data_IF_545502770290
#
_entry.id   IF_545502770290
#
_cell.length_a   1.000
_cell.length_b   1.000
_cell.length_c   1.000
_cell.angle_alpha   90.00
_cell.angle_beta   90.00
_cell.angle_gamma   90.00
#
_symmetry.space_group_name_H-M   'P 1'
#
loop_
_entity.id
_entity.type
_entity.pdbx_description
1 polymer ?
#
# COMPACT_ATOMS: atom_id res chain seq x y z
N UNK A 1 -1.24 -6.15 16.63
CA UNK A 1 -2.52 -5.40 15.75
C UNK A 1 -2.54 -6.06 14.27
N UNK A 2 -3.37 -5.19 13.73
CA UNK A 2 -3.99 -5.40 12.60
C UNK A 2 -2.82 -4.65 11.57
N UNK A 3 -2.56 -5.01 11.06
CA UNK A 3 -1.24 -4.20 10.09
C UNK A 3 -1.80 -4.39 8.59
N UNK A 4 -2.71 -2.63 7.51
CA UNK A 4 -2.37 -2.97 6.10
C UNK A 4 -1.15 -2.35 5.77
N UNK A 5 -0.68 -3.57 4.35
CA UNK A 5 0.82 -3.32 3.89
C UNK A 5 0.36 -2.57 2.51
N UNK A 6 0.96 -1.83 2.03
CA UNK A 6 1.24 -1.46 0.76
C UNK A 6 2.06 -0.96 -0.02
N UNK A 7 2.55 -0.83 -0.89
CA UNK A 7 4.17 -0.20 -1.79
C UNK A 7 3.29 0.40 -3.50
N UNK A 8 4.42 0.82 -4.24
CA UNK A 8 4.79 1.33 -5.72
C UNK A 8 5.36 0.19 -6.44
N UNK A 9 6.39 -0.52 -5.92
CA UNK A 9 6.84 -1.60 -6.69
C UNK A 9 5.75 -2.79 -7.14
N UNK A 10 4.77 -2.79 -6.67
CA UNK A 10 3.58 -3.57 -6.71
C UNK A 10 3.91 -4.90 -5.72
N UNK A 11 2.87 -6.15 -6.07
CA UNK A 11 2.59 -7.20 -4.64
C UNK A 11 3.25 -8.05 -4.56
N UNK A 12 4.52 -8.32 -5.61
CA UNK A 12 5.56 -9.19 -5.78
C UNK A 12 6.80 -8.66 -5.38
N UNK A 13 6.98 -7.45 -5.02
CA UNK A 13 8.36 -6.81 -5.26
C UNK A 13 9.00 -7.73 -3.94
N UNK A 14 10.36 -7.32 -3.32
CA UNK A 14 10.90 -7.86 -2.13
C UNK A 14 10.66 -7.23 -1.28
N UNK A 15 10.71 -5.35 -1.33
CA UNK A 15 10.82 -4.62 -0.35
C UNK A 15 9.35 -5.07 0.47
N UNK A 16 8.43 -4.94 -0.30
CA UNK A 16 7.03 -5.50 0.09
C UNK A 16 6.57 -6.78 1.36
N UNK A 17 7.48 -7.91 0.69
CA UNK A 17 7.82 -9.29 0.90
C UNK A 17 8.29 -9.25 2.45
N UNK A 18 9.86 -8.57 2.36
CA UNK A 18 10.98 -8.81 3.75
C UNK A 18 9.75 -7.66 4.72
N UNK A 19 9.26 -6.51 4.53
CA UNK A 19 8.04 -5.85 5.32
C UNK A 19 7.18 -6.66 5.49
N UNK A 20 5.98 -7.33 5.34
CA UNK A 20 5.55 -8.23 5.76
C UNK A 20 5.89 -9.41 6.34
N UNK A 21 6.83 -10.02 6.55
CA UNK A 21 7.24 -11.51 7.19
C UNK A 21 7.99 -10.30 8.37
N UNK A 22 8.53 -9.22 8.24
CA UNK A 22 9.51 -9.15 9.49
C UNK A 22 8.37 -8.27 10.16
N UNK A 23 7.11 -7.69 10.07
CA UNK A 23 5.87 -7.40 10.62
C UNK A 23 5.18 -8.57 11.38
N UNK A 24 5.23 -9.67 10.54
CA UNK A 24 4.42 -11.12 11.16
C UNK A 24 5.26 -11.77 12.13
N UNK A 25 6.60 -11.63 12.36
CA UNK A 25 7.48 -12.13 13.06
C UNK A 25 7.73 -11.40 14.22
N UNK A 26 7.04 -9.89 14.52
CA UNK A 26 6.78 -9.15 15.12
C UNK A 26 5.69 -9.41 15.95
N UNK A 27 4.69 -10.46 15.68
CA UNK A 27 3.93 -10.89 16.35
C UNK A 27 2.67 -10.10 15.47
N UNK A 28 2.37 -9.24 14.63
CA UNK A 28 1.42 -8.60 14.21
C UNK A 28 0.16 -9.53 13.11
N UNK A 29 -0.49 -9.44 13.18
CA UNK A 29 -1.55 -9.45 11.99
C UNK A 29 -1.73 -8.95 10.45
N UNK A 30 -1.43 -9.46 9.71
CA UNK A 30 -0.44 -8.18 8.31
C UNK A 30 -1.75 -8.80 7.51
N UNK A 31 -2.11 -7.71 6.65
CA UNK A 31 -2.70 -7.79 5.31
C UNK A 31 -2.05 -7.07 4.55
N UNK A 32 -2.07 -7.79 2.91
CA UNK A 32 -1.69 -6.53 1.94
C UNK A 32 -2.28 -7.07 1.05
N UNK A 33 -2.42 -5.50 0.58
CA UNK A 33 -2.98 -5.07 -0.99
C UNK A 33 -2.13 -3.67 -1.54
N UNK A 34 -1.42 -4.50 -2.63
CA UNK A 34 -0.43 -3.79 -3.53
C UNK A 34 -0.94 -3.84 -4.99
N UNK A 35 -0.21 -2.90 -5.72
CA UNK A 35 -1.17 -3.13 -7.22
C UNK A 35 -0.21 -3.99 -8.09
N UNK A 36 -1.30 -4.71 -8.55
CA UNK A 36 -0.73 -6.21 -9.70
C UNK A 36 1.05 -5.95 -10.42
N UNK A 37 1.22 -4.95 -10.78
CA UNK A 37 2.85 -4.18 -11.12
C UNK A 37 3.07 -3.41 -10.91
N UNK A 38 4.61 -2.91 -10.66
CA UNK A 38 5.27 -1.24 -10.54
C UNK A 38 4.14 -0.38 -11.41
N UNK A 39 4.30 0.58 -10.70
CA UNK A 39 3.27 1.98 -10.52
C UNK A 39 4.52 2.90 -10.57
N UNK A 40 5.33 3.53 -11.39
CA UNK A 40 6.07 4.69 -11.28
C UNK A 40 5.80 6.59 -11.74
N UNK A 41 6.52 6.70 -11.01
CA UNK A 41 6.31 8.19 -11.03
C UNK A 41 4.72 9.34 -12.01
N UNK A 42 3.42 7.96 -10.89
CA UNK A 42 2.07 8.63 -10.91
C UNK A 42 1.80 9.59 -9.35
N UNK A 43 2.65 9.79 -8.60
CA UNK A 43 2.34 10.63 -7.23
C UNK A 43 1.17 10.27 -6.48
N UNK A 44 0.34 10.56 -6.62
CA UNK A 44 -0.66 10.46 -5.52
C UNK A 44 -2.08 9.83 -6.60
N UNK A 45 -2.12 9.91 -8.03
CA UNK A 45 -3.16 9.58 -9.13
C UNK A 45 -4.11 8.54 -8.90
N UNK A 46 -4.80 8.71 -8.87
CA UNK A 46 -6.56 8.23 -8.17
C UNK A 46 -7.03 7.41 -9.93
N UNK A 47 -8.04 6.46 -10.22
CA UNK A 47 -8.43 5.82 -10.74
C UNK A 47 -9.86 6.48 -10.61
N UNK A 48 -10.20 7.68 -11.42
CA UNK A 48 -11.24 8.17 -11.25
C UNK A 48 -12.71 7.63 -12.37
N UNK A 49 -11.90 6.98 -13.64
CA UNK A 49 -12.44 6.69 -14.62
C UNK A 49 -11.87 5.07 -15.01
N UNK A 50 -12.69 4.09 -15.27
CA UNK A 50 -12.42 2.85 -15.66
C UNK A 50 -12.45 1.68 -14.29
N UNK A 51 -12.29 0.54 -14.39
CA UNK A 51 -12.69 -0.25 -13.60
C UNK A 51 -11.33 -0.43 -12.70
N UNK A 52 -11.58 -0.45 -11.62
CA UNK A 52 -10.60 -1.09 -10.54
C UNK A 52 -10.60 -3.03 -9.85
N UNK A 53 -9.81 -3.49 -10.46
CA UNK A 53 -9.94 -4.97 -9.89
C UNK A 53 -9.44 -5.42 -8.67
N UNK A 54 -9.89 -5.90 -7.52
CA UNK A 54 -9.47 -6.29 -6.68
C UNK A 54 -9.20 -8.05 -7.03
N UNK A 55 -8.24 -8.37 -6.80
CA UNK A 55 -7.99 -10.14 -6.82
C UNK A 55 -7.27 -10.74 -5.62
N UNK A 56 -7.98 -10.90 -4.74
CA UNK A 56 -7.78 -12.06 -3.51
C UNK A 56 -6.91 -13.19 -3.57
N UNK A 57 -5.47 -13.35 -3.49
CA UNK A 57 -4.62 -14.94 -3.77
C UNK A 57 -4.72 -15.93 -2.56
N UNK A 58 -4.65 -15.43 -1.50
CA UNK A 58 -4.91 -16.18 -0.36
C UNK A 58 -5.60 -15.64 0.76
N UNK A 59 -5.33 -15.89 1.77
CA UNK A 59 -6.40 -15.42 3.01
C UNK A 59 -6.16 -14.01 3.76
N UNK A 60 -4.98 -13.29 3.01
CA UNK A 60 -5.01 -11.80 3.73
C UNK A 60 -4.33 -11.10 2.89
N UNK A 61 -4.13 -11.41 1.63
CA UNK A 61 -2.99 -10.93 0.32
C UNK A 61 -4.31 -10.80 -0.73
N UNK A 62 -4.18 -9.54 -1.50
CA UNK A 62 -4.93 -9.03 -2.30
C UNK A 62 -3.96 -8.38 -3.25
N UNK A 63 -4.28 -8.20 -4.49
CA UNK A 63 -3.39 -7.25 -5.44
C UNK A 63 -4.95 -6.47 -6.18
N UNK A 64 -4.45 -5.25 -6.38
CA UNK A 64 -4.93 -4.22 -7.04
C UNK A 64 -4.26 -3.78 -8.65
N UNK A 65 -5.60 -3.73 -9.47
CA UNK A 65 -5.23 -3.24 -11.29
C UNK A 65 -4.81 -1.59 -11.03
N UNK A 66 -5.38 -1.17 -10.03
CA UNK A 66 -5.07 0.55 -10.01
C UNK A 66 -3.72 0.89 -9.69
N UNK A 67 -3.39 1.79 -8.86
CA UNK A 67 -2.33 2.63 -7.92
C UNK A 67 -2.58 2.17 -6.52
N UNK A 68 -1.15 2.55 -5.98
CA UNK A 68 -1.09 2.21 -4.44
C UNK A 68 -2.59 2.70 -3.91
N UNK A 69 -2.62 4.28 -4.51
CA UNK A 69 -3.80 4.95 -3.52
C UNK A 69 -4.99 4.64 -3.61
N UNK A 70 -5.08 3.87 -5.09
CA UNK A 70 -6.99 3.17 -5.34
C UNK A 70 -6.34 1.64 -4.10
N UNK A 71 -5.48 1.11 -3.76
CA UNK A 71 -5.03 0.08 -3.27
C UNK A 71 -6.06 0.57 -1.47
N UNK A 72 -5.49 1.86 -1.37
CA UNK A 72 -6.20 2.16 -0.13
C UNK A 72 -7.56 2.70 -0.34
N UNK A 73 -7.87 3.94 -0.94
CA UNK A 73 -9.40 4.27 -1.31
C UNK A 73 -10.43 3.25 -1.17
N UNK A 74 -10.27 2.42 -2.47
CA UNK A 74 -11.09 1.08 -2.59
C UNK A 74 -10.85 -0.31 -1.76
N UNK A 75 -9.56 0.11 -1.33
CA UNK A 75 -9.46 -1.84 -0.49
C UNK A 75 -10.40 -1.21 0.79
N UNK A 76 -10.02 -0.06 1.71
CA UNK A 76 -10.35 0.39 2.86
C UNK A 76 -11.67 1.15 2.52
N UNK A 77 -11.51 2.14 2.24
CA UNK A 77 -12.71 3.01 2.01
C UNK A 77 -14.05 1.91 1.04
N UNK A 78 -13.91 1.73 0.44
CA UNK A 78 -14.77 0.97 -0.77
C UNK A 78 -15.26 -0.78 -0.09
N UNK A 79 -14.45 -1.15 0.97
CA UNK A 79 -14.32 -2.00 1.50
C UNK A 79 -14.21 -3.38 0.71
N UNK A 80 -13.22 -3.10 -0.17
CA UNK A 80 -13.18 -4.23 -0.98
C UNK A 80 -11.98 -5.32 -0.58
N UNK A 81 -11.54 -4.65 0.87
CA UNK A 81 -10.75 -5.66 1.36
C UNK A 81 -11.70 -6.07 2.63
N UNK A 82 -11.78 -6.54 3.31
CA UNK A 82 -12.47 -7.54 4.55
C UNK A 82 -11.69 -7.56 6.00
N UNK A 83 -11.20 -6.26 6.23
CA UNK A 83 -10.59 -6.13 7.43
C UNK A 83 -10.55 -4.01 7.57
N UNK A 84 -10.10 -4.23 9.25
CA UNK A 84 -10.08 -2.79 9.03
C UNK A 84 -8.66 -2.73 10.17
N UNK A 85 -7.77 -2.06 9.54
CA UNK A 85 -6.21 -2.07 10.02
C UNK A 85 -6.22 -1.07 11.30
N UNK A 86 -5.12 -1.33 11.97
CA UNK A 86 -5.08 -0.20 13.45
C UNK A 86 -3.59 0.78 12.46
N UNK A 87 -3.41 0.31 11.61
CA UNK A 87 -2.41 1.14 10.77
C UNK A 87 -1.82 0.99 9.19
N UNK A 88 -1.41 1.64 8.46
CA UNK A 88 -1.08 0.98 6.89
C UNK A 88 -0.03 1.87 7.29
N UNK A 89 1.03 0.49 6.54
CA UNK A 89 2.54 0.94 5.98
C UNK A 89 3.00 0.42 4.55
N UNK A 90 3.18 1.56 4.06
CA UNK A 90 3.52 1.36 2.51
C UNK A 90 5.20 1.68 2.41
N UNK A 91 5.44 0.55 2.07
CA UNK A 91 6.87 0.38 1.22
C UNK A 91 7.51 -1.62 1.57
N UNK A 92 8.68 -1.65 1.39
CA UNK A 92 9.48 -0.88 1.68
C UNK A 92 9.98 -0.17 0.18
N UNK A 93 10.01 0.96 -0.17
CA UNK A 93 10.48 1.27 -1.75
C UNK A 93 11.98 1.15 -1.52
N UNK A 94 12.24 0.59 -2.82
CA UNK A 94 13.79 0.66 -3.27
C UNK A 94 14.12 2.24 -3.51
N UNK A 95 14.33 3.38 -2.84
CA UNK A 95 14.89 4.46 -3.14
C UNK A 95 14.74 5.53 -2.27
N UNK A 96 15.13 5.93 -1.79
CA UNK A 96 14.72 7.51 -0.49
C UNK A 96 13.68 8.34 -1.90
N UNK A 97 12.76 8.55 -0.51
CA UNK A 97 11.87 9.88 -0.79
C UNK A 97 12.29 10.81 -0.04
N UNK A 98 12.34 11.56 -0.19
CA UNK A 98 13.26 12.57 0.66
C UNK A 98 13.28 14.26 0.20
N UNK A 99 12.89 15.20 1.09
CA UNK A 99 12.82 16.32 0.85
C UNK A 99 11.43 16.60 -0.41
N UNK A 100 11.57 17.23 -1.32
CA UNK A 100 10.54 17.82 -2.38
C UNK A 100 10.19 16.12 -2.85
N UNK A 101 10.87 15.20 -3.04
CA UNK A 101 10.46 14.36 -3.93
C UNK A 101 9.39 13.36 -2.88
N UNK A 102 9.20 13.60 -1.64
CA UNK A 102 8.06 13.40 -1.01
C UNK A 102 6.67 13.55 -1.53
N UNK A 103 6.80 14.75 -2.60
CA UNK A 103 5.39 15.44 -3.68
C UNK A 103 5.28 14.22 -4.34
N UNK A 104 6.12 13.94 -5.16
CA UNK A 104 5.77 13.11 -5.89
C UNK A 104 5.76 11.22 -5.84
N UNK A 105 6.10 11.21 -4.80
CA UNK A 105 6.09 9.44 -4.23
C UNK A 105 4.75 8.67 -4.21
N UNK A 106 4.99 8.16 -5.02
CA UNK A 106 3.55 6.87 -4.79
C UNK A 106 3.51 6.27 -3.30
N UNK A 107 4.74 5.78 -2.70
CA UNK A 107 5.04 5.51 -1.52
C UNK A 107 4.47 6.27 -0.13
N UNK A 108 4.78 7.44 -0.61
CA UNK A 108 4.08 7.97 0.67
C UNK A 108 3.05 8.83 0.06
N UNK A 109 2.35 8.84 -0.90
CA UNK A 109 1.11 8.71 -1.28
C UNK A 109 0.14 7.80 -0.95
N UNK A 110 0.68 6.46 -0.91
CA UNK A 110 -0.95 5.75 -0.42
C UNK A 110 -0.98 5.97 1.18
N UNK A 111 0.41 6.04 1.64
CA UNK A 111 0.56 6.20 3.67
C UNK A 111 -0.62 7.28 3.69
N UNK A 112 -0.38 9.03 2.84
CA UNK A 112 -1.32 9.68 2.95
C UNK A 112 -2.40 9.62 2.68
N UNK A 113 -2.93 8.65 1.76
CA UNK A 113 -4.00 8.46 1.40
C UNK A 113 -5.11 7.28 2.22
N UNK A 114 -4.19 7.16 2.98
CA UNK A 114 -4.93 6.19 4.52
C UNK A 114 -4.82 7.26 5.35
N UNK A 115 -3.98 8.38 5.87
CA UNK A 115 -4.05 9.12 6.74
C UNK A 115 -5.54 10.32 6.40
N UNK A 116 -5.64 10.76 5.13
CA UNK A 116 -7.04 11.30 4.44
C UNK A 116 -8.18 10.85 4.88
N UNK A 117 -7.98 9.53 5.34
CA UNK A 117 -9.46 8.68 5.98
C UNK A 117 -9.50 8.09 6.87
N UNK A 118 -8.45 9.01 8.03
CA UNK A 118 -8.32 8.87 9.44
C UNK A 118 -8.03 7.61 9.98
N UNK A 119 -6.80 6.62 8.74
CA UNK A 119 -6.00 5.70 9.37
C UNK A 119 -4.66 6.25 10.02
N UNK A 120 -3.57 6.24 10.67
CA UNK A 120 -2.46 5.90 11.08
C UNK A 120 -1.89 5.48 10.13
N UNK A 121 -1.14 5.94 9.56
CA UNK A 121 0.21 5.53 8.38
C UNK A 121 1.82 6.29 8.47
N UNK A 122 2.36 5.25 7.67
CA UNK A 122 3.34 5.14 7.71
C UNK A 122 4.11 4.94 6.13
N UNK A 123 5.02 5.99 5.71
CA UNK A 123 5.55 5.55 4.66
C UNK A 123 7.16 5.08 5.05
N UNK A 124 7.69 4.00 4.06
CA UNK A 124 9.18 3.38 4.48
C UNK A 124 10.22 3.30 3.03
N UNK A 125 10.88 3.85 3.22
CA UNK A 125 11.92 3.86 2.08
C UNK A 125 13.41 3.53 2.26
N UNK A 126 14.21 3.06 2.00
CA UNK A 126 15.24 2.42 1.82
C UNK A 126 16.41 2.53 0.64
N UNK A 127 17.47 2.08 0.85
CA UNK A 127 18.17 1.70 -0.17
C UNK A 127 19.25 0.45 0.11
#
# INVERSE_FOLDING_TARGET
MVVLVTNDDGYQAEGIRILEETLVEAGHEVWLCAPTSERSAQSHAMTFHGKVTFVRYDERHYHCSGTPADCILYGLGGRALPVVPDVVISGINHGYNASTDILYSETVGAASEAALRDFPAIAVSAR
#
